data_IF_800720178827
#
_entry.id   IF_800720178827
#
_cell.length_a   1.000
_cell.length_b   1.000
_cell.length_c   1.000
_cell.angle_alpha   90.00
_cell.angle_beta   90.00
_cell.angle_gamma   90.00
#
_symmetry.space_group_name_H-M   'P 1'
#
loop_
_entity.id
_entity.type
_entity.pdbx_description
1 polymer ?
2 polymer ?
3 non-polymer ?
4 non-polymer ?
5 non-polymer ?
6 non-polymer ?
7 non-polymer ?
8 water ?
#
# COMPACT_ATOMS: atom_id res chain seq x y z
N UNK A 6 -9.41 -5.61 8.62
CA UNK A 6 -9.14 -5.00 9.93
C UNK A 6 -7.90 -5.60 10.58
N UNK A 7 -8.10 -6.63 11.40
CA UNK A 7 -7.00 -7.25 12.13
C UNK A 7 -6.40 -8.43 11.38
N UNK A 8 -5.30 -8.96 11.90
CA UNK A 8 -4.61 -10.09 11.28
C UNK A 8 -5.12 -11.42 11.83
N UNK A 9 -4.32 -12.48 11.66
CA UNK A 9 -4.73 -13.79 12.03
C UNK A 9 -4.60 -14.01 13.52
N UNK A 10 -5.37 -14.97 14.04
CA UNK A 10 -5.30 -15.35 15.45
C UNK A 10 -3.98 -16.05 15.76
N UNK A 26 14.14 3.54 30.18
CA UNK A 26 13.81 4.87 29.67
C UNK A 26 13.99 5.93 30.75
N UNK A 27 14.99 6.79 30.58
CA UNK A 27 15.28 7.85 31.53
C UNK A 27 15.02 9.22 30.92
N UNK A 28 14.74 10.21 31.77
CA UNK A 28 14.47 11.57 31.32
C UNK A 28 15.49 12.55 31.89
N UNK A 29 16.13 13.31 31.01
CA UNK A 29 17.14 14.30 31.41
C UNK A 29 16.73 15.72 31.01
N UNK A 30 17.67 16.65 31.11
CA UNK A 30 17.42 18.05 30.77
C UNK A 30 18.57 18.64 29.95
N UNK A 35 16.36 21.27 26.81
CA UNK A 35 15.00 20.73 26.65
C UNK A 35 14.84 19.39 27.36
N UNK A 36 13.67 18.77 27.21
CA UNK A 36 13.42 17.48 27.81
C UNK A 36 14.00 16.37 26.93
N UNK A 37 14.91 15.59 27.50
CA UNK A 37 15.60 14.54 26.76
C UNK A 37 15.18 13.15 27.23
N UNK A 38 14.73 12.32 26.30
CA UNK A 38 14.40 10.94 26.58
C UNK A 38 15.52 10.03 26.09
N UNK A 39 16.05 9.20 26.99
CA UNK A 39 17.13 8.28 26.65
C UNK A 39 16.67 6.82 26.81
N UNK A 40 16.88 6.03 25.76
CA UNK A 40 16.52 4.61 25.80
C UNK A 40 17.63 3.77 25.18
N UNK A 41 17.68 2.49 25.55
CA UNK A 41 18.59 1.58 24.86
C UNK A 41 17.84 0.85 23.76
N UNK A 42 18.07 1.28 22.53
CA UNK A 42 17.33 0.76 21.38
C UNK A 42 18.20 -0.10 20.48
N UNK A 43 17.56 -1.09 19.88
CA UNK A 43 18.20 -2.02 18.97
C UNK A 43 18.05 -1.53 17.53
N UNK A 44 19.18 -1.39 16.81
CA UNK A 44 19.18 -0.96 15.41
C UNK A 44 18.36 -1.91 14.53
N UNK A 45 17.74 -1.39 13.48
CA UNK A 45 16.86 -2.18 12.64
C UNK A 45 17.55 -3.26 11.82
N UNK A 46 18.74 -2.95 11.32
CA UNK A 46 19.48 -3.86 10.46
C UNK A 46 20.58 -4.57 11.24
N UNK A 47 21.14 -5.61 10.64
CA UNK A 47 22.27 -6.33 11.22
C UNK A 47 21.95 -7.05 12.51
N UNK A 48 22.97 -7.61 13.16
CA UNK A 48 22.84 -8.33 14.42
C UNK A 48 22.40 -7.40 15.55
N UNK A 49 21.70 -7.94 16.54
CA UNK A 49 21.23 -7.14 17.67
C UNK A 49 22.39 -6.58 18.45
N UNK A 50 22.62 -5.28 18.28
CA UNK A 50 23.65 -4.57 19.04
C UNK A 50 23.07 -3.25 19.52
N UNK A 51 22.33 -3.30 20.64
CA UNK A 51 21.59 -2.12 21.10
C UNK A 51 22.52 -1.00 21.54
N UNK A 52 22.09 0.23 21.30
CA UNK A 52 22.89 1.38 21.69
C UNK A 52 21.99 2.42 22.33
N UNK A 53 22.57 3.24 23.20
CA UNK A 53 21.81 4.31 23.83
C UNK A 53 21.38 5.30 22.77
N UNK A 54 20.09 5.64 22.78
CA UNK A 54 19.55 6.62 21.86
C UNK A 54 18.83 7.71 22.65
N UNK A 55 19.15 8.97 22.34
CA UNK A 55 18.53 10.10 23.01
C UNK A 55 17.74 10.94 22.01
N UNK A 56 16.55 11.37 22.40
CA UNK A 56 15.76 12.24 21.54
C UNK A 56 14.99 13.29 22.32
N UNK A 57 14.60 14.36 21.63
CA UNK A 57 13.86 15.47 22.24
C UNK A 57 12.71 15.91 21.35
N UNK A 58 11.98 16.93 21.80
CA UNK A 58 10.91 17.56 21.04
C UNK A 58 9.83 16.57 20.59
N UNK A 59 9.43 15.70 21.49
CA UNK A 59 8.44 14.69 21.17
C UNK A 59 7.06 15.33 21.04
N UNK A 60 6.35 14.97 19.98
CA UNK A 60 4.94 15.32 19.84
C UNK A 60 4.18 14.29 19.00
N UNK A 61 2.91 14.12 19.31
CA UNK A 61 2.05 13.19 18.55
C UNK A 61 1.75 13.77 17.19
N UNK A 62 2.05 13.00 16.14
CA UNK A 62 1.66 13.37 14.79
C UNK A 62 0.61 12.38 14.28
N UNK A 63 0.12 11.53 15.17
CA UNK A 63 -0.86 10.53 14.81
C UNK A 63 -1.29 9.66 15.98
N UNK A 64 -2.60 9.40 16.09
CA UNK A 64 -3.10 8.56 17.16
C UNK A 64 -4.30 7.72 16.73
N UNK A 65 -4.29 6.46 17.12
CA UNK A 65 -5.38 5.55 16.80
C UNK A 65 -5.50 4.44 17.82
N UNK A 66 -6.44 3.53 17.58
CA UNK A 66 -6.65 2.39 18.47
C UNK A 66 -5.48 1.41 18.44
N UNK A 67 -4.59 1.59 17.47
CA UNK A 67 -3.38 0.76 17.35
C UNK A 67 -2.34 1.21 18.37
N UNK A 68 -2.32 2.50 18.65
CA UNK A 68 -1.33 3.10 19.53
C UNK A 68 -1.12 4.57 19.20
N UNK A 69 0.08 5.06 19.42
CA UNK A 69 0.39 6.47 19.16
C UNK A 69 1.65 6.62 18.30
N UNK A 70 1.63 7.57 17.38
CA UNK A 70 2.79 7.87 16.55
C UNK A 70 3.33 9.24 16.91
N UNK A 71 4.63 9.32 17.18
CA UNK A 71 5.24 10.55 17.66
C UNK A 71 6.30 11.03 16.69
N UNK A 72 6.48 12.35 16.61
CA UNK A 72 7.69 12.87 15.99
C UNK A 72 8.69 13.17 17.09
N UNK A 73 9.97 13.06 16.78
CA UNK A 73 11.02 13.43 17.72
C UNK A 73 12.31 13.76 16.98
N UNK A 74 13.23 14.40 17.67
CA UNK A 74 14.51 14.77 17.09
C UNK A 74 15.64 14.07 17.83
N UNK A 75 16.42 13.28 17.11
CA UNK A 75 17.60 12.63 17.71
C UNK A 75 18.60 13.68 18.16
N UNK A 76 19.06 13.55 19.40
CA UNK A 76 19.96 14.54 19.99
C UNK A 76 21.29 14.65 19.26
N UNK A 77 21.85 13.53 18.83
CA UNK A 77 23.16 13.53 18.21
C UNK A 77 23.17 14.21 16.84
N UNK A 78 22.30 13.75 15.95
CA UNK A 78 22.31 14.21 14.56
C UNK A 78 21.34 15.35 14.29
N UNK A 79 20.38 15.55 15.17
CA UNK A 79 19.35 16.55 14.96
C UNK A 79 18.30 16.14 13.94
N UNK A 80 18.40 14.90 13.46
CA UNK A 80 17.47 14.41 12.44
C UNK A 80 16.13 14.05 13.05
N UNK A 81 15.06 14.36 12.32
CA UNK A 81 13.71 14.05 12.76
C UNK A 81 13.40 12.57 12.53
N UNK A 82 12.64 12.00 13.45
CA UNK A 82 12.20 10.62 13.31
C UNK A 82 10.75 10.50 13.70
N UNK A 83 10.13 9.38 13.29
CA UNK A 83 8.79 9.02 13.72
C UNK A 83 8.92 7.86 14.68
N UNK A 84 8.12 7.85 15.73
CA UNK A 84 8.16 6.74 16.66
C UNK A 84 6.77 6.15 16.75
N UNK A 85 6.59 4.99 16.12
CA UNK A 85 5.30 4.33 16.11
C UNK A 85 5.21 3.42 17.32
N UNK A 86 4.29 3.73 18.23
CA UNK A 86 4.14 2.95 19.44
C UNK A 86 2.90 2.06 19.34
N UNK A 87 3.11 0.76 19.35
CA UNK A 87 2.02 -0.20 19.20
C UNK A 87 1.99 -1.19 20.36
N UNK A 88 0.79 -1.45 20.86
CA UNK A 88 0.59 -2.43 21.92
C UNK A 88 0.84 -3.83 21.38
N UNK A 89 1.61 -4.61 22.14
CA UNK A 89 1.91 -5.98 21.74
C UNK A 89 0.79 -6.94 22.15
N UNK A 90 -0.26 -7.00 21.34
CA UNK A 90 -1.40 -7.90 21.60
C UNK A 90 -1.05 -9.35 21.26
N UNK A 91 -1.03 -10.20 22.28
CA UNK A 91 -0.64 -11.59 22.12
C UNK A 91 -1.76 -12.46 21.54
N UNK A 92 -2.96 -11.89 21.42
CA UNK A 92 -4.10 -12.61 20.87
C UNK A 92 -4.02 -12.72 19.34
N UNK A 93 -3.17 -11.90 18.74
CA UNK A 93 -2.97 -11.93 17.30
C UNK A 93 -1.50 -12.14 16.94
N UNK A 94 -1.25 -12.42 15.66
CA UNK A 94 0.13 -12.63 15.19
C UNK A 94 0.76 -11.31 14.74
N UNK A 95 1.83 -10.90 15.43
CA UNK A 95 2.49 -9.63 15.17
C UNK A 95 3.82 -9.80 14.43
N UNK A 96 3.78 -9.61 13.11
CA UNK A 96 4.94 -9.83 12.26
C UNK A 96 5.57 -8.52 11.83
N UNK A 97 5.03 -7.41 12.31
CA UNK A 97 5.45 -6.09 11.82
C UNK A 97 6.94 -5.83 12.04
N UNK A 98 7.44 -6.13 13.23
CA UNK A 98 8.86 -5.94 13.53
C UNK A 98 9.69 -6.94 12.72
N UNK A 99 9.33 -8.21 12.85
CA UNK A 99 10.02 -9.29 12.14
C UNK A 99 10.16 -9.01 10.64
N UNK A 100 9.13 -8.42 10.06
CA UNK A 100 9.13 -8.15 8.63
C UNK A 100 9.96 -6.91 8.28
N UNK A 101 9.71 -5.81 8.99
CA UNK A 101 10.46 -4.57 8.76
C UNK A 101 11.98 -4.72 8.85
N UNK A 102 12.45 -5.51 9.80
CA UNK A 102 13.89 -5.68 10.02
C UNK A 102 14.62 -6.24 8.81
N UNK A 103 13.91 -6.97 7.96
CA UNK A 103 14.53 -7.63 6.81
C UNK A 103 14.49 -6.75 5.58
N UNK A 104 13.78 -5.62 5.68
CA UNK A 104 13.55 -4.77 4.52
C UNK A 104 14.59 -3.66 4.41
N UNK A 105 15.17 -3.53 3.23
CA UNK A 105 16.12 -2.47 2.96
C UNK A 105 15.96 -2.01 1.52
N UNK A 106 15.13 -0.99 1.31
CA UNK A 106 14.81 -0.53 -0.03
C UNK A 106 14.52 0.96 0.00
N UNK A 107 14.86 1.66 -1.08
CA UNK A 107 14.75 3.12 -1.13
C UNK A 107 13.30 3.61 -1.17
N UNK A 108 12.36 2.70 -1.39
CA UNK A 108 10.95 3.07 -1.47
C UNK A 108 10.13 2.48 -0.33
N UNK A 109 10.84 2.12 0.73
CA UNK A 109 10.20 1.61 1.94
C UNK A 109 10.79 2.38 3.11
N UNK A 110 9.94 2.85 4.02
CA UNK A 110 10.44 3.67 5.13
C UNK A 110 11.43 2.90 6.00
N UNK A 111 12.54 3.53 6.33
CA UNK A 111 13.62 2.89 7.08
C UNK A 111 13.28 2.71 8.55
N UNK A 112 13.51 1.51 9.06
CA UNK A 112 13.44 1.26 10.50
C UNK A 112 14.83 1.54 11.07
N UNK A 113 14.96 2.60 11.86
CA UNK A 113 16.27 2.96 12.42
C UNK A 113 16.58 2.13 13.65
N UNK A 114 15.65 2.13 14.59
CA UNK A 114 15.80 1.39 15.84
C UNK A 114 14.44 0.88 16.29
N UNK A 115 14.44 -0.05 17.23
CA UNK A 115 13.22 -0.43 17.94
C UNK A 115 13.53 -0.67 19.40
N UNK A 116 12.57 -0.38 20.28
CA UNK A 116 12.72 -0.65 21.71
C UNK A 116 11.37 -0.92 22.37
N UNK A 117 11.42 -1.51 23.57
CA UNK A 117 10.21 -1.80 24.33
C UNK A 117 10.05 -0.91 25.55
N UNK A 118 8.80 -0.61 25.89
CA UNK A 118 8.49 0.28 27.01
C UNK A 118 7.09 0.00 27.55
N UNK A 119 6.88 0.34 28.82
CA UNK A 119 5.57 0.18 29.45
C UNK A 119 4.62 1.31 29.08
N UNK A 122 -1.75 1.66 29.26
CA UNK A 122 -2.26 0.55 30.05
C UNK A 122 -1.18 -0.05 30.95
N UNK A 123 -1.46 -0.10 32.24
CA UNK A 123 -0.53 -0.67 33.21
C UNK A 123 -0.38 -2.17 32.99
N UNK A 124 0.75 -2.72 33.46
CA UNK A 124 1.07 -4.14 33.29
C UNK A 124 1.02 -4.56 31.82
N UNK A 125 1.43 -3.66 30.94
CA UNK A 125 1.44 -3.93 29.50
C UNK A 125 2.73 -3.43 28.87
N UNK A 126 3.17 -4.09 27.81
CA UNK A 126 4.40 -3.70 27.12
C UNK A 126 4.15 -3.29 25.67
N UNK A 127 4.67 -2.12 25.32
CA UNK A 127 4.49 -1.56 23.97
C UNK A 127 5.76 -1.67 23.13
N UNK A 128 5.57 -1.87 21.84
CA UNK A 128 6.67 -1.91 20.87
C UNK A 128 6.86 -0.54 20.23
N UNK A 129 8.09 -0.05 20.22
CA UNK A 129 8.39 1.26 19.64
C UNK A 129 9.25 1.13 18.39
N UNK A 130 8.74 1.64 17.27
CA UNK A 130 9.49 1.58 16.03
C UNK A 130 9.97 2.98 15.68
N UNK A 131 11.29 3.15 15.67
CA UNK A 131 11.88 4.45 15.34
C UNK A 131 12.18 4.48 13.84
N UNK A 132 11.42 5.28 13.11
CA UNK A 132 11.47 5.28 11.65
C UNK A 132 11.95 6.62 11.14
N UNK A 133 12.41 6.67 9.89
CA UNK A 133 12.69 7.96 9.27
C UNK A 133 11.38 8.73 9.22
N UNK A 134 11.46 10.03 9.45
CA UNK A 134 10.28 10.87 9.40
C UNK A 134 10.07 11.33 7.97
N UNK A 135 8.85 11.12 7.48
CA UNK A 135 8.46 11.56 6.15
C UNK A 135 7.21 12.41 6.30
N UNK A 136 7.25 13.66 5.83
CA UNK A 136 6.22 14.65 6.20
C UNK A 136 4.82 14.47 5.57
N UNK A 137 4.71 13.91 4.37
CA UNK A 137 3.39 13.81 3.72
C UNK A 137 3.01 12.39 3.34
N UNK A 138 1.76 12.22 2.91
CA UNK A 138 1.28 10.96 2.38
C UNK A 138 0.57 11.21 1.06
N UNK A 139 0.43 10.17 0.25
CA UNK A 139 -0.29 10.29 -1.01
C UNK A 139 -1.72 10.76 -0.72
N UNK A 140 -2.31 10.26 0.36
CA UNK A 140 -3.67 10.65 0.72
C UNK A 140 -3.83 12.15 0.94
N UNK A 141 -2.95 12.75 1.78
CA UNK A 141 -3.05 14.18 2.07
C UNK A 141 -2.81 15.01 0.82
N UNK A 142 -1.84 14.58 0.02
CA UNK A 142 -1.56 15.29 -1.21
C UNK A 142 -2.75 15.25 -2.17
N UNK A 143 -3.35 14.07 -2.34
CA UNK A 143 -4.53 13.96 -3.20
C UNK A 143 -5.71 14.77 -2.66
N UNK A 144 -5.89 14.77 -1.33
CA UNK A 144 -6.94 15.61 -0.73
C UNK A 144 -6.78 17.07 -1.11
N UNK A 145 -5.52 17.54 -1.23
CA UNK A 145 -5.31 18.95 -1.57
C UNK A 145 -5.90 19.26 -2.94
N UNK A 146 -5.61 18.41 -3.91
CA UNK A 146 -6.09 18.62 -5.27
C UNK A 146 -7.61 18.53 -5.34
N UNK A 147 -8.18 17.58 -4.59
CA UNK A 147 -9.63 17.42 -4.51
C UNK A 147 -10.34 18.68 -4.05
N UNK A 148 -9.93 19.23 -2.90
CA UNK A 148 -10.59 20.45 -2.43
C UNK A 148 -10.25 21.68 -3.26
N UNK A 149 -9.15 21.61 -4.00
CA UNK A 149 -8.81 22.68 -4.95
C UNK A 149 -9.49 22.46 -6.31
N UNK A 150 -10.21 21.36 -6.43
CA UNK A 150 -10.86 20.97 -7.69
C UNK A 150 -9.86 20.93 -8.85
N UNK A 151 -8.69 20.35 -8.59
CA UNK A 151 -7.67 20.13 -9.61
C UNK A 151 -7.32 18.65 -9.57
N UNK A 152 -6.62 18.17 -10.59
CA UNK A 152 -6.12 16.81 -10.51
C UNK A 152 -4.60 16.83 -10.39
N UNK A 153 -4.08 15.86 -9.65
CA UNK A 153 -2.64 15.68 -9.56
C UNK A 153 -2.07 15.54 -10.96
N UNK A 154 -1.06 16.36 -11.30
CA UNK A 154 -0.41 16.28 -12.60
C UNK A 154 0.10 14.86 -12.87
N UNK A 155 -0.03 14.43 -14.11
CA UNK A 155 0.30 13.07 -14.50
C UNK A 155 1.72 12.69 -14.12
N UNK A 156 2.64 13.64 -14.22
CA UNK A 156 4.05 13.38 -13.90
C UNK A 156 4.18 12.80 -12.49
N UNK A 157 3.40 13.32 -11.56
CA UNK A 157 3.40 12.80 -10.20
C UNK A 157 2.70 11.45 -10.09
N UNK A 158 1.60 11.29 -10.83
CA UNK A 158 0.92 9.99 -10.86
C UNK A 158 1.93 8.93 -11.29
N UNK A 159 2.64 9.21 -12.39
CA UNK A 159 3.72 8.34 -12.86
C UNK A 159 4.78 8.08 -11.77
N UNK A 160 5.31 9.15 -11.18
CA UNK A 160 6.36 9.04 -10.17
C UNK A 160 5.95 8.21 -8.97
N UNK A 161 4.80 8.53 -8.41
CA UNK A 161 4.32 7.86 -7.20
C UNK A 161 4.00 6.39 -7.46
N UNK A 162 3.26 6.11 -8.53
CA UNK A 162 2.85 4.74 -8.84
C UNK A 162 4.06 3.87 -9.13
N UNK A 163 5.00 4.41 -9.89
CA UNK A 163 6.21 3.67 -10.26
C UNK A 163 6.99 3.27 -9.01
N UNK A 164 7.13 4.21 -8.08
CA UNK A 164 7.89 3.92 -6.86
C UNK A 164 7.15 2.90 -5.99
N UNK A 165 5.83 3.03 -5.94
CA UNK A 165 5.00 2.02 -5.27
C UNK A 165 5.23 0.62 -5.84
N UNK A 166 5.17 0.50 -7.17
CA UNK A 166 5.38 -0.81 -7.79
C UNK A 166 6.77 -1.38 -7.51
N UNK A 167 7.78 -0.50 -7.44
CA UNK A 167 9.13 -0.94 -7.11
C UNK A 167 9.18 -1.51 -5.71
N UNK A 168 8.49 -0.85 -4.78
CA UNK A 168 8.48 -1.34 -3.40
C UNK A 168 7.76 -2.68 -3.34
N UNK A 169 6.67 -2.82 -4.10
CA UNK A 169 5.94 -4.08 -4.14
C UNK A 169 6.77 -5.19 -4.76
N UNK A 170 7.50 -4.87 -5.83
CA UNK A 170 8.37 -5.87 -6.45
C UNK A 170 9.39 -6.39 -5.44
N UNK A 171 9.87 -5.47 -4.59
CA UNK A 171 10.86 -5.83 -3.59
C UNK A 171 10.32 -6.75 -2.50
N UNK A 172 9.23 -6.35 -1.85
CA UNK A 172 8.64 -7.19 -0.81
C UNK A 172 8.11 -8.53 -1.34
N UNK A 173 7.57 -8.53 -2.56
CA UNK A 173 7.04 -9.78 -3.13
C UNK A 173 8.14 -10.78 -3.43
N UNK A 174 9.35 -10.28 -3.66
CA UNK A 174 10.47 -11.15 -4.01
C UNK A 174 10.88 -11.99 -2.79
N UNK A 175 10.49 -11.53 -1.60
CA UNK A 175 10.71 -12.27 -0.39
C UNK A 175 9.46 -13.06 0.01
N UNK A 176 8.43 -13.00 -0.85
CA UNK A 176 7.18 -13.67 -0.58
C UNK A 176 6.27 -12.90 0.36
N UNK A 177 6.68 -11.69 0.69
CA UNK A 177 5.93 -10.85 1.62
C UNK A 177 4.83 -10.04 0.93
N UNK A 178 3.61 -10.17 1.43
CA UNK A 178 2.47 -9.41 0.93
C UNK A 178 2.10 -8.34 1.95
N UNK A 179 1.91 -7.10 1.48
CA UNK A 179 1.64 -5.97 2.40
C UNK A 179 0.25 -6.07 3.03
N UNK A 180 -0.74 -6.36 2.18
CA UNK A 180 -2.12 -6.57 2.60
C UNK A 180 -2.87 -5.32 3.06
N UNK A 181 -2.27 -4.14 2.90
CA UNK A 181 -2.95 -2.91 3.31
C UNK A 181 -2.49 -1.72 2.49
N UNK A 182 -2.32 -1.95 1.19
CA UNK A 182 -1.94 -0.90 0.28
C UNK A 182 -3.08 0.12 0.13
N UNK A 183 -2.76 1.39 0.40
CA UNK A 183 -3.72 2.49 0.30
C UNK A 183 -2.95 3.83 0.45
N UNK A 184 -3.54 4.94 -0.04
CA UNK A 184 -2.79 6.21 -0.06
C UNK A 184 -2.27 6.67 1.30
N UNK A 185 -2.97 6.32 2.37
CA UNK A 185 -2.55 6.70 3.71
C UNK A 185 -1.26 5.99 4.12
N UNK A 186 -0.96 4.87 3.46
CA UNK A 186 0.25 4.12 3.77
C UNK A 186 1.41 4.41 2.82
N UNK A 187 1.27 5.45 2.01
CA UNK A 187 2.30 5.83 1.08
C UNK A 187 2.83 7.20 1.46
N UNK A 188 3.97 7.21 2.16
CA UNK A 188 4.59 8.45 2.63
C UNK A 188 5.27 9.17 1.48
N UNK A 189 5.29 10.50 1.55
CA UNK A 189 5.91 11.31 0.51
C UNK A 189 6.78 12.39 1.10
N UNK A 190 7.91 12.61 0.44
CA UNK A 190 8.72 13.80 0.64
C UNK A 190 8.48 14.66 -0.59
N UNK A 191 7.58 15.65 -0.47
CA UNK A 191 7.16 16.51 -1.58
C UNK A 191 8.31 17.24 -2.27
N UNK A 192 9.36 17.55 -1.53
CA UNK A 192 10.53 18.21 -2.11
C UNK A 192 11.30 17.30 -3.06
N UNK A 193 11.49 16.05 -2.65
CA UNK A 193 12.28 15.10 -3.45
C UNK A 193 11.41 14.17 -4.29
N UNK A 194 10.11 14.22 -4.04
CA UNK A 194 9.14 13.34 -4.72
C UNK A 194 9.43 11.86 -4.49
N UNK A 195 10.09 11.54 -3.38
CA UNK A 195 10.38 10.17 -3.03
C UNK A 195 9.20 9.59 -2.27
N UNK A 196 8.72 8.43 -2.71
CA UNK A 196 7.66 7.73 -2.00
C UNK A 196 8.26 6.62 -1.16
N UNK A 197 7.76 6.46 0.06
CA UNK A 197 8.13 5.34 0.90
C UNK A 197 6.90 4.59 1.43
N UNK A 198 6.81 3.31 1.12
CA UNK A 198 5.74 2.47 1.66
C UNK A 198 5.92 2.28 3.17
N UNK A 199 4.84 2.42 3.93
CA UNK A 199 4.91 2.21 5.38
C UNK A 199 3.82 1.27 5.86
N UNK A 200 3.78 1.06 7.18
CA UNK A 200 2.78 0.24 7.85
C UNK A 200 2.81 -1.22 7.43
N UNK A 201 3.62 -2.01 8.09
CA UNK A 201 3.68 -3.43 7.81
C UNK A 201 2.95 -4.24 8.87
N UNK A 202 2.06 -3.57 9.59
CA UNK A 202 1.24 -4.20 10.61
C UNK A 202 0.27 -5.25 10.11
N UNK A 203 -0.02 -5.26 8.81
CA UNK A 203 -0.90 -6.29 8.23
C UNK A 203 -0.13 -7.26 7.34
N UNK A 204 1.16 -6.97 7.12
CA UNK A 204 1.97 -7.73 6.18
C UNK A 204 2.20 -9.18 6.61
N UNK A 205 2.46 -10.03 5.63
CA UNK A 205 2.64 -11.46 5.91
C UNK A 205 3.33 -12.16 4.75
N UNK A 206 4.18 -13.14 5.07
CA UNK A 206 4.74 -13.97 4.03
C UNK A 206 3.73 -15.07 3.66
N UNK A 207 3.22 -14.99 2.44
CA UNK A 207 2.20 -15.94 2.00
C UNK A 207 2.84 -17.26 1.58
N UNK A 208 2.26 -18.36 2.02
CA UNK A 208 2.73 -19.68 1.66
C UNK A 208 1.59 -20.50 1.07
N UNK A 209 1.76 -20.94 -0.19
CA UNK A 209 0.75 -21.76 -0.85
C UNK A 209 0.42 -22.98 -0.01
N UNK A 210 -0.86 -23.23 0.20
CA UNK A 210 -1.29 -24.35 1.00
C UNK A 210 -1.66 -23.95 2.41
N UNK A 211 -1.11 -22.83 2.87
CA UNK A 211 -1.45 -22.30 4.19
C UNK A 211 -2.46 -21.16 4.04
N UNK A 212 -3.63 -21.33 4.66
CA UNK A 212 -4.72 -20.35 4.54
C UNK A 212 -4.43 -19.03 5.26
N UNK A 213 -5.10 -17.98 4.82
CA UNK A 213 -4.92 -16.66 5.40
C UNK A 213 -6.25 -16.04 5.84
N UNK A 214 -6.17 -14.92 6.54
CA UNK A 214 -7.36 -14.20 6.94
C UNK A 214 -7.90 -13.45 5.73
N UNK A 215 -9.20 -13.54 5.51
CA UNK A 215 -9.81 -12.85 4.38
C UNK A 215 -10.19 -11.40 4.70
N UNK A 216 -10.53 -11.12 5.95
CA UNK A 216 -10.91 -9.77 6.31
C UNK A 216 -9.67 -8.91 6.50
N UNK A 217 -8.94 -8.73 5.42
CA UNK A 217 -7.70 -7.99 5.43
C UNK A 217 -7.90 -6.89 4.40
N UNK A 218 -6.98 -5.93 4.36
CA UNK A 218 -7.07 -4.78 3.44
C UNK A 218 -8.17 -3.82 3.83
N UNK A 219 -7.94 -2.53 3.60
CA UNK A 219 -8.89 -1.49 3.98
C UNK A 219 -9.98 -1.32 2.92
N UNK A 220 -11.15 -0.89 3.36
CA UNK A 220 -12.26 -0.61 2.47
C UNK A 220 -11.79 0.28 1.32
N UNK A 221 -12.39 0.08 0.15
CA UNK A 221 -12.08 0.76 -1.11
C UNK A 221 -10.93 0.08 -1.87
N UNK A 222 -10.00 -0.53 -1.14
CA UNK A 222 -8.78 -1.07 -1.77
C UNK A 222 -8.70 -2.60 -1.77
N UNK A 223 -9.79 -3.25 -1.38
CA UNK A 223 -9.80 -4.70 -1.19
C UNK A 223 -10.09 -5.42 -2.50
N UNK A 224 -9.23 -6.37 -2.83
CA UNK A 224 -9.39 -7.15 -4.05
C UNK A 224 -10.71 -7.93 -3.99
N UNK A 225 -11.33 -8.16 -5.17
CA UNK A 225 -12.62 -8.87 -5.19
C UNK A 225 -12.54 -10.26 -4.57
N UNK A 226 -11.42 -10.95 -4.72
CA UNK A 226 -11.31 -12.28 -4.10
C UNK A 226 -11.35 -12.22 -2.57
N UNK A 227 -10.83 -11.13 -1.99
CA UNK A 227 -10.93 -10.92 -0.55
C UNK A 227 -12.35 -10.63 -0.12
N UNK A 228 -13.07 -9.84 -0.92
CA UNK A 228 -14.46 -9.53 -0.62
C UNK A 228 -15.32 -10.80 -0.70
N UNK A 229 -15.02 -11.67 -1.67
CA UNK A 229 -15.68 -12.97 -1.75
C UNK A 229 -15.16 -13.93 -0.69
N UNK A 230 -14.31 -13.45 0.22
CA UNK A 230 -13.92 -14.25 1.37
C UNK A 230 -12.85 -15.30 1.16
N UNK A 231 -12.07 -15.20 0.08
CA UNK A 231 -10.99 -16.16 -0.17
C UNK A 231 -9.94 -16.17 0.95
N UNK A 232 -9.44 -17.37 1.25
CA UNK A 232 -8.38 -17.53 2.23
C UNK A 232 -7.09 -18.02 1.57
N UNK A 233 -7.15 -18.29 0.26
CA UNK A 233 -5.98 -18.81 -0.46
C UNK A 233 -5.41 -17.79 -1.44
N UNK A 234 -5.56 -16.50 -1.14
CA UNK A 234 -5.14 -15.47 -2.08
C UNK A 234 -3.61 -15.32 -2.15
N UNK A 235 -3.14 -14.51 -3.10
CA UNK A 235 -1.70 -14.31 -3.29
C UNK A 235 -1.33 -12.83 -3.16
N UNK A 236 -0.07 -12.52 -3.44
CA UNK A 236 0.42 -11.16 -3.34
C UNK A 236 -0.23 -10.24 -4.37
N UNK A 237 -0.92 -10.81 -5.34
CA UNK A 237 -1.58 -10.01 -6.37
C UNK A 237 -2.71 -9.15 -5.80
N UNK A 238 -3.10 -9.40 -4.56
CA UNK A 238 -4.06 -8.51 -3.91
C UNK A 238 -3.46 -7.10 -3.73
N UNK A 239 -2.14 -7.03 -3.57
CA UNK A 239 -1.47 -5.73 -3.42
C UNK A 239 -1.55 -4.98 -4.74
N UNK A 240 -1.50 -5.74 -5.84
CA UNK A 240 -1.55 -5.15 -7.18
C UNK A 240 -2.93 -4.55 -7.44
N UNK A 241 -3.98 -5.25 -7.01
CA UNK A 241 -5.33 -4.70 -7.13
C UNK A 241 -5.45 -3.40 -6.33
N UNK A 242 -4.98 -3.43 -5.10
CA UNK A 242 -4.97 -2.23 -4.26
C UNK A 242 -4.24 -1.07 -4.96
N UNK A 243 -3.11 -1.39 -5.58
CA UNK A 243 -2.32 -0.39 -6.31
C UNK A 243 -3.12 0.17 -7.48
N UNK A 244 -3.89 -0.68 -8.13
CA UNK A 244 -4.69 -0.24 -9.25
C UNK A 244 -5.77 0.72 -8.79
N UNK A 245 -6.30 0.46 -7.60
CA UNK A 245 -7.27 1.36 -6.98
C UNK A 245 -6.66 2.73 -6.65
N UNK A 246 -5.42 2.73 -6.19
CA UNK A 246 -4.71 3.97 -5.88
C UNK A 246 -4.52 4.77 -7.15
N UNK A 247 -4.09 4.08 -8.22
CA UNK A 247 -3.88 4.72 -9.51
C UNK A 247 -5.17 5.36 -10.00
N UNK A 248 -6.26 4.60 -9.97
CA UNK A 248 -7.53 5.06 -10.47
C UNK A 248 -7.99 6.25 -9.66
N UNK A 249 -7.82 6.16 -8.35
CA UNK A 249 -8.18 7.24 -7.44
C UNK A 249 -7.41 8.53 -7.77
N UNK A 250 -6.11 8.40 -8.04
CA UNK A 250 -5.31 9.58 -8.38
C UNK A 250 -5.76 10.21 -9.70
N UNK A 251 -6.11 9.36 -10.67
CA UNK A 251 -6.61 9.84 -11.95
C UNK A 251 -7.98 10.50 -11.82
N UNK A 252 -8.78 9.98 -10.91
CA UNK A 252 -10.19 10.35 -10.85
C UNK A 252 -10.44 11.51 -9.90
N UNK A 253 -9.70 11.55 -8.80
CA UNK A 253 -9.88 12.60 -7.80
C UNK A 253 -10.68 12.11 -6.61
N UNK A 254 -11.16 10.87 -6.69
CA UNK A 254 -11.86 10.21 -5.59
C UNK A 254 -11.75 8.67 -5.69
N UNK A 255 -12.10 7.94 -4.61
CA UNK A 255 -11.96 6.48 -4.70
C UNK A 255 -12.88 5.90 -5.75
N UNK A 256 -12.41 4.90 -6.48
CA UNK A 256 -13.17 4.37 -7.60
C UNK A 256 -14.23 3.36 -7.15
N UNK A 257 -13.98 2.67 -6.05
CA UNK A 257 -14.90 1.64 -5.55
C UNK A 257 -15.24 1.88 -4.08
N UNK A 258 -15.96 2.97 -3.78
CA UNK A 258 -16.31 3.24 -2.38
C UNK A 258 -17.48 2.35 -1.92
N UNK A 259 -17.86 2.47 -0.65
CA UNK A 259 -18.91 1.64 -0.10
C UNK A 259 -18.53 1.12 1.27
N UNK A 260 -19.48 1.07 2.19
CA UNK A 260 -19.21 0.61 3.54
C UNK A 260 -18.98 -0.90 3.65
N UNK A 261 -19.84 -1.68 3.00
CA UNK A 261 -19.78 -3.13 3.08
C UNK A 261 -19.12 -3.74 1.85
N UNK A 262 -18.72 -4.99 1.97
CA UNK A 262 -18.22 -5.77 0.85
C UNK A 262 -19.18 -5.78 -0.32
N UNK A 263 -20.47 -5.97 -0.05
CA UNK A 263 -21.45 -6.00 -1.14
C UNK A 263 -21.49 -4.65 -1.86
N UNK A 264 -21.56 -3.56 -1.10
CA UNK A 264 -21.47 -2.20 -1.65
C UNK A 264 -20.26 -2.07 -2.58
N UNK A 265 -19.11 -2.54 -2.11
CA UNK A 265 -17.85 -2.44 -2.85
C UNK A 265 -17.84 -3.29 -4.11
N UNK A 266 -18.40 -4.49 -4.01
CA UNK A 266 -18.45 -5.40 -5.15
C UNK A 266 -19.40 -4.87 -6.24
N UNK A 267 -20.46 -4.20 -5.83
CA UNK A 267 -21.39 -3.61 -6.78
C UNK A 267 -20.70 -2.52 -7.60
N UNK A 268 -19.93 -1.66 -6.91
CA UNK A 268 -19.16 -0.61 -7.60
C UNK A 268 -18.16 -1.23 -8.56
N UNK A 269 -17.49 -2.28 -8.11
CA UNK A 269 -16.58 -3.01 -8.98
C UNK A 269 -17.31 -3.56 -10.21
N UNK A 270 -18.43 -4.23 -9.99
CA UNK A 270 -19.18 -4.85 -11.08
C UNK A 270 -19.70 -3.78 -12.05
N UNK A 271 -20.12 -2.66 -11.48
CA UNK A 271 -20.62 -1.55 -12.27
C UNK A 271 -19.56 -0.98 -13.22
N UNK A 272 -18.28 -1.24 -12.92
CA UNK A 272 -17.21 -0.83 -13.82
C UNK A 272 -16.77 -1.99 -14.72
N UNK A 273 -16.40 -3.11 -14.09
CA UNK A 273 -15.80 -4.23 -14.82
C UNK A 273 -16.84 -5.12 -15.50
N UNK A 274 -18.11 -4.97 -15.12
CA UNK A 274 -19.14 -5.89 -15.57
C UNK A 274 -19.17 -7.09 -14.63
N UNK A 275 -20.25 -7.86 -14.68
CA UNK A 275 -20.34 -9.08 -13.87
C UNK A 275 -19.21 -10.02 -14.27
N UNK A 276 -18.49 -10.57 -13.28
CA UNK A 276 -17.44 -11.55 -13.56
C UNK A 276 -18.03 -12.83 -14.13
N UNK A 277 -17.32 -13.48 -15.04
CA UNK A 277 -17.78 -14.73 -15.62
C UNK A 277 -17.60 -15.83 -14.57
N UNK A 278 -18.14 -17.02 -14.84
CA UNK A 278 -18.04 -18.12 -13.90
C UNK A 278 -16.58 -18.50 -13.65
N UNK A 279 -15.78 -18.46 -14.71
CA UNK A 279 -14.37 -18.78 -14.61
C UNK A 279 -13.62 -17.75 -13.76
N UNK A 280 -13.90 -16.46 -13.96
CA UNK A 280 -13.30 -15.42 -13.12
C UNK A 280 -13.69 -15.59 -11.65
N UNK A 281 -14.97 -15.90 -11.42
CA UNK A 281 -15.46 -16.23 -10.09
C UNK A 281 -14.71 -17.43 -9.50
N UNK A 282 -14.50 -18.46 -10.32
CA UNK A 282 -13.79 -19.64 -9.86
C UNK A 282 -12.36 -19.30 -9.43
N UNK A 283 -11.73 -18.39 -10.17
CA UNK A 283 -10.37 -17.97 -9.86
C UNK A 283 -10.33 -17.20 -8.54
N UNK A 284 -11.40 -16.48 -8.23
CA UNK A 284 -11.46 -15.69 -7.02
C UNK A 284 -11.85 -16.52 -5.80
N UNK A 285 -12.98 -17.21 -5.91
CA UNK A 285 -13.46 -18.09 -4.85
C UNK A 285 -14.46 -19.09 -5.47
N UNK A 286 -14.05 -20.37 -5.59
CA UNK A 286 -14.86 -21.41 -6.22
C UNK A 286 -16.22 -21.62 -5.54
N UNK A 287 -16.35 -21.25 -4.27
CA UNK A 287 -17.62 -21.42 -3.57
C UNK A 287 -18.76 -20.57 -4.11
N UNK A 288 -18.46 -19.62 -5.00
CA UNK A 288 -19.50 -18.76 -5.57
C UNK A 288 -19.86 -19.08 -7.04
N UNK A 289 -19.32 -20.17 -7.57
CA UNK A 289 -19.45 -20.44 -9.01
C UNK A 289 -20.86 -20.77 -9.49
N UNK A 290 -21.77 -21.16 -8.59
CA UNK A 290 -23.06 -21.69 -9.04
C UNK A 290 -24.23 -20.73 -8.83
N UNK A 291 -23.99 -19.60 -8.18
CA UNK A 291 -25.04 -18.60 -8.02
C UNK A 291 -25.29 -17.87 -9.34
N UNK A 292 -26.52 -17.44 -9.55
CA UNK A 292 -26.89 -16.79 -10.80
C UNK A 292 -26.91 -15.28 -10.61
N UNK A 293 -25.76 -14.65 -10.84
CA UNK A 293 -25.66 -13.21 -10.71
C UNK A 293 -26.21 -12.53 -11.94
N UNK A 294 -26.99 -11.46 -11.74
CA UNK A 294 -27.48 -10.68 -12.88
C UNK A 294 -26.29 -10.18 -13.68
N UNK A 295 -26.45 -10.15 -15.00
CA UNK A 295 -25.35 -9.86 -15.92
C UNK A 295 -25.32 -8.36 -16.23
N UNK A 296 -24.43 -7.64 -15.55
CA UNK A 296 -24.26 -6.21 -15.77
C UNK A 296 -23.14 -5.95 -16.77
N UNK A 297 -23.39 -5.09 -17.75
CA UNK A 297 -22.39 -4.77 -18.77
C UNK A 297 -21.28 -3.88 -18.21
N UNK A 298 -20.05 -4.14 -18.63
CA UNK A 298 -18.91 -3.35 -18.22
C UNK A 298 -19.02 -1.93 -18.73
N UNK A 299 -18.52 -0.99 -17.94
CA UNK A 299 -18.47 0.40 -18.34
C UNK A 299 -17.04 0.68 -18.83
N UNK A 300 -16.90 1.08 -20.11
CA UNK A 300 -15.60 1.28 -20.74
C UNK A 300 -14.70 2.18 -19.92
N UNK A 301 -13.48 1.72 -19.68
CA UNK A 301 -12.51 2.47 -18.89
C UNK A 301 -12.32 3.90 -19.38
N UNK A 302 -12.49 4.11 -20.68
CA UNK A 302 -12.34 5.43 -21.27
C UNK A 302 -13.49 6.37 -20.89
N UNK A 303 -14.58 5.78 -20.40
CA UNK A 303 -15.73 6.57 -19.95
C UNK A 303 -15.69 6.74 -18.43
N UNK A 304 -14.93 5.88 -17.76
CA UNK A 304 -14.74 5.97 -16.32
C UNK A 304 -13.96 7.24 -15.95
N UNK A 305 -12.89 7.50 -16.71
CA UNK A 305 -12.02 8.65 -16.43
C UNK A 305 -12.36 9.85 -17.30
N UNK A 306 -11.76 10.99 -17.00
CA UNK A 306 -11.96 12.21 -17.78
C UNK A 306 -11.36 12.06 -19.17
N UNK A 307 -11.89 12.81 -20.16
CA UNK A 307 -11.44 12.67 -21.56
C UNK A 307 -9.96 12.99 -21.78
N UNK A 308 -9.34 13.75 -20.90
CA UNK A 308 -7.95 14.11 -21.09
C UNK A 308 -6.99 13.13 -20.44
N UNK A 309 -7.53 12.02 -19.94
CA UNK A 309 -6.70 10.99 -19.32
C UNK A 309 -5.84 10.28 -20.37
N UNK A 310 -4.53 10.15 -20.10
CA UNK A 310 -3.62 9.47 -21.02
C UNK A 310 -4.02 8.02 -21.23
N UNK A 311 -4.08 7.57 -22.50
CA UNK A 311 -4.47 6.21 -22.87
C UNK A 311 -3.65 5.15 -22.15
N UNK A 312 -2.36 5.40 -21.98
CA UNK A 312 -1.49 4.43 -21.34
C UNK A 312 -1.79 4.28 -19.84
N UNK A 313 -2.34 5.31 -19.23
CA UNK A 313 -2.76 5.23 -17.83
C UNK A 313 -4.00 4.34 -17.74
N UNK A 314 -4.93 4.54 -18.66
CA UNK A 314 -6.12 3.72 -18.75
C UNK A 314 -5.74 2.26 -19.00
N UNK A 315 -4.84 2.05 -19.95
CA UNK A 315 -4.36 0.71 -20.28
C UNK A 315 -3.75 0.03 -19.06
N UNK A 316 -2.84 0.73 -18.38
CA UNK A 316 -2.21 0.20 -17.18
C UNK A 316 -3.25 -0.17 -16.15
N UNK A 317 -4.18 0.75 -15.90
CA UNK A 317 -5.24 0.49 -14.94
C UNK A 317 -6.02 -0.79 -15.25
N UNK A 318 -6.39 -1.00 -16.51
CA UNK A 318 -7.19 -2.17 -16.86
C UNK A 318 -6.44 -3.47 -16.68
N UNK A 319 -5.10 -3.40 -16.71
CA UNK A 319 -4.27 -4.58 -16.55
C UNK A 319 -3.94 -4.83 -15.08
N UNK A 320 -4.35 -3.90 -14.23
CA UNK A 320 -4.18 -4.03 -12.79
C UNK A 320 -5.47 -4.49 -12.14
N UNK A 321 -6.57 -3.89 -12.56
CA UNK A 321 -7.87 -4.17 -11.97
C UNK A 321 -8.56 -5.28 -12.75
N UNK A 322 -8.05 -6.50 -12.59
CA UNK A 322 -8.60 -7.68 -13.25
C UNK A 322 -9.20 -8.61 -12.20
N UNK A 323 -10.32 -9.23 -12.53
CA UNK A 323 -10.94 -10.19 -11.63
C UNK A 323 -9.99 -11.36 -11.36
N UNK A 324 -9.47 -11.97 -12.42
CA UNK A 324 -8.59 -13.12 -12.27
C UNK A 324 -7.22 -12.71 -11.75
N UNK A 325 -6.92 -13.05 -10.49
CA UNK A 325 -5.72 -12.55 -9.80
C UNK A 325 -4.43 -12.80 -10.60
N UNK A 326 -4.33 -13.97 -11.25
CA UNK A 326 -3.15 -14.32 -12.05
C UNK A 326 -3.03 -13.52 -13.33
N UNK A 327 -4.11 -12.88 -13.76
CA UNK A 327 -4.07 -12.05 -14.98
C UNK A 327 -3.54 -10.64 -14.69
N UNK A 328 -3.51 -10.25 -13.42
CA UNK A 328 -2.97 -8.94 -13.05
C UNK A 328 -1.47 -8.90 -13.34
N UNK A 329 -0.99 -7.75 -13.82
CA UNK A 329 0.44 -7.53 -13.95
C UNK A 329 1.14 -7.77 -12.61
N UNK A 330 2.36 -8.28 -12.67
CA UNK A 330 3.22 -8.28 -11.49
C UNK A 330 3.74 -6.84 -11.30
N UNK A 331 4.20 -6.51 -10.08
CA UNK A 331 4.75 -5.16 -9.86
C UNK A 331 5.88 -4.80 -10.80
N UNK A 332 6.82 -5.73 -11.03
CA UNK A 332 7.94 -5.48 -11.92
C UNK A 332 7.48 -5.26 -13.36
N UNK A 333 6.47 -5.99 -13.77
CA UNK A 333 5.88 -5.81 -15.10
C UNK A 333 5.22 -4.44 -15.16
N UNK A 334 4.55 -4.06 -14.08
CA UNK A 334 3.91 -2.76 -14.03
C UNK A 334 4.93 -1.62 -14.18
N UNK A 335 6.11 -1.79 -13.57
CA UNK A 335 7.16 -0.79 -13.69
C UNK A 335 7.59 -0.62 -15.15
N UNK A 336 7.53 -1.71 -15.91
CA UNK A 336 7.97 -1.71 -17.30
C UNK A 336 6.90 -1.22 -18.27
N UNK A 337 5.73 -0.85 -17.75
CA UNK A 337 4.59 -0.47 -18.59
C UNK A 337 4.89 0.84 -19.30
N UNK A 338 4.30 1.00 -20.48
CA UNK A 338 4.51 2.20 -21.30
C UNK A 338 4.09 3.49 -20.62
N UNK A 339 3.25 3.39 -19.59
CA UNK A 339 2.78 4.56 -18.88
C UNK A 339 3.93 5.29 -18.21
N UNK A 340 4.98 4.53 -17.86
CA UNK A 340 6.13 5.06 -17.15
C UNK A 340 7.30 5.36 -18.08
N UNK A 341 7.05 5.32 -19.39
CA UNK A 341 8.10 5.56 -20.39
C UNK A 341 8.74 6.92 -20.21
N UNK A 342 7.93 7.91 -19.84
CA UNK A 342 8.43 9.27 -19.63
C UNK A 342 9.51 9.31 -18.56
N UNK A 343 9.34 8.54 -17.49
CA UNK A 343 10.33 8.50 -16.41
C UNK A 343 11.68 7.94 -16.86
N UNK A 344 11.72 7.29 -18.02
CA UNK A 344 12.97 6.74 -18.53
C UNK A 344 13.66 7.69 -19.50
N UNK A 345 13.01 8.81 -19.77
CA UNK A 345 13.59 9.86 -20.62
C UNK A 345 14.64 10.64 -19.83
N UNK A 346 15.88 10.68 -20.33
CA UNK A 346 17.00 11.33 -19.63
C UNK A 346 16.75 12.82 -19.34
N UNK A 347 15.94 13.47 -20.16
CA UNK A 347 15.70 14.91 -20.01
C UNK A 347 14.50 15.31 -19.13
N UNK A 348 13.99 14.39 -18.32
CA UNK A 348 12.88 14.72 -17.42
C UNK A 348 13.34 15.35 -16.10
N UNK A 349 12.46 16.14 -15.50
CA UNK A 349 12.72 16.77 -14.22
C UNK A 349 11.42 17.04 -13.46
N UNK A 350 11.53 17.20 -12.14
CA UNK A 350 10.39 17.60 -11.32
C UNK A 350 10.01 19.04 -11.65
N UNK A 351 8.72 19.36 -11.53
CA UNK A 351 8.19 20.72 -11.77
C UNK A 351 8.83 21.80 -10.90
N UNK A 352 9.48 21.41 -9.81
CA UNK A 352 10.16 22.37 -8.94
C UNK A 352 11.61 22.64 -9.37
N UNK A 353 12.01 22.02 -10.48
CA UNK A 353 13.34 22.22 -11.02
C UNK A 353 14.30 21.09 -10.75
N UNK A 354 14.10 20.39 -9.62
CA UNK A 354 15.01 19.33 -9.20
C UNK A 354 14.93 18.09 -10.10
N UNK A 355 15.93 17.23 -9.97
CA UNK A 355 15.99 15.99 -10.74
C UNK A 355 15.14 14.92 -10.07
N UNK A 356 14.74 13.93 -10.86
CA UNK A 356 13.95 12.82 -10.34
C UNK A 356 14.79 12.03 -9.34
N UNK A 357 14.13 11.34 -8.40
CA UNK A 357 14.82 10.48 -7.45
C UNK A 357 15.48 9.31 -8.16
N UNK A 358 16.16 8.45 -7.41
CA UNK A 358 16.73 7.23 -7.97
C UNK A 358 15.58 6.33 -8.43
N UNK A 359 15.65 5.86 -9.68
CA UNK A 359 14.56 5.08 -10.25
C UNK A 359 15.05 3.81 -10.94
N UNK A 360 16.35 3.75 -11.22
CA UNK A 360 16.87 2.67 -12.05
C UNK A 360 17.93 1.82 -11.35
N UNK A 361 18.15 2.07 -10.07
CA UNK A 361 19.16 1.32 -9.32
C UNK A 361 18.65 -0.02 -8.82
N UNK A 362 18.10 -0.80 -9.74
CA UNK A 362 17.55 -2.11 -9.42
C UNK A 362 18.62 -3.11 -8.99
N UNK A 363 18.29 -3.94 -8.01
CA UNK A 363 19.19 -5.01 -7.59
C UNK A 363 18.79 -6.34 -8.23
N UNK A 364 19.65 -7.34 -8.07
CA UNK A 364 19.38 -8.68 -8.57
C UNK A 364 18.13 -9.24 -7.89
N UNK A 365 17.95 -8.87 -6.63
CA UNK A 365 16.78 -9.30 -5.87
C UNK A 365 15.51 -8.72 -6.47
N UNK A 366 15.52 -7.42 -6.76
CA UNK A 366 14.36 -6.74 -7.32
C UNK A 366 13.91 -7.31 -8.65
N UNK A 367 14.89 -7.70 -9.47
CA UNK A 367 14.62 -8.17 -10.83
C UNK A 367 14.43 -9.68 -10.91
N UNK A 368 14.43 -10.34 -9.75
CA UNK A 368 14.48 -11.80 -9.73
C UNK A 368 13.26 -12.47 -10.38
N UNK A 369 12.10 -11.83 -10.28
CA UNK A 369 10.89 -12.39 -10.86
C UNK A 369 10.96 -12.43 -12.38
N UNK A 370 11.74 -11.53 -12.97
CA UNK A 370 11.84 -11.45 -14.42
C UNK A 370 13.07 -10.66 -14.88
N UNK A 371 14.26 -11.27 -14.78
CA UNK A 371 15.51 -10.62 -15.14
C UNK A 371 15.57 -9.95 -16.54
N UNK A 372 14.96 -10.54 -17.58
CA UNK A 372 15.01 -9.86 -18.88
C UNK A 372 14.35 -8.48 -18.92
N UNK A 373 13.54 -8.14 -17.93
CA UNK A 373 12.88 -6.83 -17.90
C UNK A 373 13.88 -5.68 -17.65
N UNK A 374 15.11 -6.02 -17.33
CA UNK A 374 16.15 -5.03 -17.07
C UNK A 374 16.44 -4.19 -18.32
N UNK A 375 16.23 -4.79 -19.49
CA UNK A 375 16.43 -4.09 -20.76
C UNK A 375 15.50 -2.89 -20.87
N UNK A 376 14.29 -3.03 -20.33
CA UNK A 376 13.33 -1.93 -20.32
C UNK A 376 13.54 -1.05 -19.10
N UNK A 377 13.62 -1.67 -17.92
CA UNK A 377 13.69 -0.94 -16.65
C UNK A 377 14.94 -0.08 -16.49
N UNK A 378 16.05 -0.53 -17.06
CA UNK A 378 17.29 0.24 -16.99
C UNK A 378 17.66 0.79 -18.36
N UNK A 379 17.27 2.05 -18.62
CA UNK A 379 17.56 2.73 -19.89
C UNK A 379 19.07 2.88 -20.07
N UNK A 380 19.54 3.06 -21.32
CA UNK A 380 20.97 3.13 -21.63
C UNK A 380 21.70 4.24 -20.88
N UNK A 381 21.04 5.38 -20.72
CA UNK A 381 21.66 6.52 -20.04
C UNK A 381 21.78 6.28 -18.54
N UNK A 382 21.10 5.26 -18.04
CA UNK A 382 21.16 4.93 -16.62
C UNK A 382 22.31 3.96 -16.30
N UNK A 383 22.81 3.30 -17.33
CA UNK A 383 23.92 2.36 -17.18
C UNK A 383 25.21 3.07 -16.70
N UNK A 384 25.42 4.29 -17.18
CA UNK A 384 26.60 5.06 -16.80
C UNK A 384 26.35 5.91 -15.57
N UNK B 5 -18.59 -14.86 5.94
CA UNK B 5 -20.05 -14.96 5.88
C UNK B 5 -20.47 -16.13 4.98
N UNK B 6 -21.70 -16.60 5.15
CA UNK B 6 -22.22 -17.66 4.30
C UNK B 6 -22.29 -17.19 2.86
N UNK B 7 -21.73 -18.00 1.94
CA UNK B 7 -21.81 -17.69 0.51
C UNK B 7 -23.25 -17.50 0.04
N UNK B 8 -24.16 -18.33 0.54
CA UNK B 8 -25.58 -18.20 0.19
C UNK B 8 -26.13 -16.84 0.59
N UNK B 9 -25.85 -16.42 1.83
CA UNK B 9 -26.31 -15.12 2.33
C UNK B 9 -25.68 -13.96 1.56
N UNK B 10 -24.39 -14.07 1.29
CA UNK B 10 -23.66 -13.03 0.57
C UNK B 10 -24.19 -12.89 -0.87
N UNK B 11 -24.31 -14.03 -1.55
CA UNK B 11 -24.86 -14.05 -2.90
C UNK B 11 -26.28 -13.48 -3.02
N UNK B 12 -27.16 -13.82 -2.09
CA UNK B 12 -28.53 -13.31 -2.14
C UNK B 12 -28.56 -11.79 -2.09
N UNK B 13 -27.74 -11.24 -1.19
CA UNK B 13 -27.69 -9.80 -1.06
C UNK B 13 -27.14 -9.17 -2.32
N UNK B 14 -26.07 -9.76 -2.85
CA UNK B 14 -25.43 -9.25 -4.07
C UNK B 14 -26.38 -9.32 -5.26
N UNK B 15 -27.06 -10.47 -5.41
CA UNK B 15 -28.02 -10.65 -6.48
C UNK B 15 -29.13 -9.61 -6.38
N UNK B 16 -29.65 -9.45 -5.17
CA UNK B 16 -30.67 -8.45 -4.91
C UNK B 16 -30.21 -7.05 -5.33
N UNK B 17 -28.98 -6.70 -4.96
CA UNK B 17 -28.44 -5.38 -5.29
C UNK B 17 -28.19 -5.20 -6.79
N UNK B 18 -27.70 -6.25 -7.45
CA UNK B 18 -27.42 -6.17 -8.86
C UNK B 18 -28.71 -6.06 -9.70
N UNK B 19 -29.79 -6.69 -9.22
CA UNK B 19 -31.09 -6.58 -9.88
C UNK B 19 -31.60 -5.14 -9.86
N UNK B 20 -31.30 -4.41 -8.79
CA UNK B 20 -31.76 -3.03 -8.64
C UNK B 20 -31.03 -2.04 -9.54
N UNK B 21 -29.74 -2.26 -9.78
CA UNK B 21 -29.00 -1.36 -10.68
C UNK B 21 -29.17 -1.78 -12.13
N UNK B 22 -29.73 -2.96 -12.34
CA UNK B 22 -29.93 -3.47 -13.69
C UNK B 22 -31.29 -3.03 -14.21
N UNK B 23 -32.32 -3.20 -13.38
CA UNK B 23 -33.71 -2.96 -13.77
C UNK B 23 -34.01 -1.49 -14.12
X LIG C 1 8.02 8.75 23.30
X LIG C 1 9.01 9.45 24.01
X LIG C 1 7.53 7.58 24.15
X LIG C 1 6.13 7.56 24.13
X LIG C 1 8.07 6.27 23.58
X LIG C 1 7.49 5.17 24.25
X LIG D 1 -17.32 7.52 -8.76
X LIG D 1 -16.48 7.31 -7.65
X LIG D 1 -16.49 7.78 -10.02
X LIG D 1 -16.46 9.17 -10.28
X LIG D 1 -17.11 7.03 -11.20
X LIG D 1 -16.44 7.36 -12.40
X LIG E 1 25.02 -8.68 22.38
X LIG E 1 25.26 -8.94 23.74
X LIG E 1 24.09 -7.49 22.25
X LIG E 1 22.76 -7.91 22.44
X LIG E 1 24.44 -6.49 23.34
X LIG E 1 25.72 -5.97 23.07
X LIG F 1 -9.96 25.04 0.83
X LIG F 1 -10.77 23.92 1.13
X LIG F 1 -9.01 24.69 -0.31
X LIG F 1 -7.74 24.39 0.22
X LIG F 1 -8.91 25.88 -1.27
X LIG F 1 -8.20 25.51 -2.43
X LIG G 1 -1.50 2.75 8.04
X LIG H 1 -1.15 -1.24 10.63
X LIG I 1 -26.30 -3.55 -17.05
X LIG J 1 -1.41 -15.05 -17.19
X LIG J 1 0.09 -14.06 -16.92
X LIG J 1 -0.21 -12.58 -16.78
X LIG J 1 -0.83 -12.09 -17.96
X LIG J 1 1.06 -11.77 -16.51
X LIG J 1 0.94 -10.49 -17.11
X LIG J 1 1.30 -11.64 -15.02
X LIG J 1 2.31 -12.99 -14.34
X LIG K 1 -1.32 2.01 11.43
X LIG K 1 -2.20 2.34 10.25
X LIG K 1 -1.42 3.01 12.56
X LIG K 1 -1.34 0.57 11.88
X LIG K 1 0.77 3.40 10.13
X LIG K 1 0.39 3.38 8.66
X LIG K 1 2.21 3.49 10.53
X LIG K 1 0.18 2.10 10.85
X LIG K 1 -0.10 4.63 10.69
X LIG K 1 0.51 5.75 11.29
X LIG K 1 0.14 7.04 10.55
X LIG K 1 1.11 7.99 11.00
X LIG K 1 0.27 6.94 9.04
X LIG K 1 -0.98 7.01 8.34
X LIG K 1 1.14 8.13 8.64
X LIG K 1 0.35 9.22 8.16
X LIG K 1 1.85 8.56 9.92
X LIG K 1 3.21 7.98 9.79
X LIG K 1 3.54 6.67 9.83
X LIG K 1 4.87 6.48 9.64
X LIG K 1 5.42 7.70 9.47
X LIG K 1 6.77 8.22 9.23
X LIG K 1 7.84 7.39 9.13
X LIG K 1 6.92 9.56 9.11
X LIG K 1 5.88 10.40 9.22
X LIG K 1 4.61 10.00 9.42
X LIG K 1 4.33 8.68 9.55
#
# INVERSE_FOLDING_TARGET
>A
MSGRPRTTSFAESCKPVQQPSAFGSMKVSRDKDGSKVTTVVATPGQGPDRPQEVSYTDTKVIGNGSFGVVYQAKLCDSGELVAIKKVLQDKRFKNRELQIMRKLDHCNIVRLRYFFYSSGEKKDEVYLNLVLDYVPETVYRVARHYSRAKQTLPVIYVKLYMYQLFRSLAYIHSFGICHRDIKPQNLLLDPDTAVLKLCDFGSAKQLVRGEPNVSYICSRYYRAPELIFGATDYTSSIDVWSAGCVLAELLLGQPIFPGDSGVDQLVEIIKVLGTPTREQIREMNPNYTEFKFPQIKAHPWTKVFRPRTPPEAIALCSRLLEYTPTARLTPLEACAHSFFDELRDPNVKLPNGRDTPALFNFTTQELSSNPPLATILIPPHARHHHHHH
>B
GGILVEPQKFAEELIHRLEAVQRT
>C hetero
1 GOL C1 O1 C2 O2 C3 O3
>D hetero
1 GOL C1 O1 C2 O2 C3 O3
>E hetero
1 GOL C1 O1 C2 O2 C3 O3
>F hetero
1 GOL C1 O1 C2 O2 C3 O3
>G hetero
1 MG MG
>H hetero
1 MG MG
>I hetero
1 CL CL
>J hetero
1 DTT S1 C1 C2 O2 C3 O3 C4 S4
>K hetero
1 ADP PB O1B O2B O3B PA O1A O2A O3A O5' C5' C4' O4' C3' O3' C2' O2' C1' N9 C8 N7 C5 C6 N6 N1 C2 N3 C4
#
